data_IF_516408049881
#
_entry.id   IF_516408049881
#
_cell.length_a   1.000
_cell.length_b   1.000
_cell.length_c   1.000
_cell.angle_alpha   90.00
_cell.angle_beta   90.00
_cell.angle_gamma   90.00
#
_symmetry.space_group_name_H-M   'P 1'
#
loop_
_entity.id
_entity.type
_entity.pdbx_description
1 polymer ?
#
# COMPACT_ATOMS: atom_id res chain seq x y z
N UNK A 1 1.01 1.86 11.68
CA UNK A 1 2.36 1.58 11.81
C UNK A 1 2.55 1.52 13.34
N UNK A 2 3.46 1.03 13.84
CA UNK A 2 4.13 1.52 14.73
C UNK A 2 5.50 2.45 15.45
N UNK A 3 5.40 2.81 16.68
CA UNK A 3 5.76 4.03 16.58
C UNK A 3 7.08 4.12 16.01
N UNK A 4 8.50 3.04 15.93
CA UNK A 4 9.29 2.87 15.74
C UNK A 4 9.81 3.22 14.05
N UNK A 5 8.57 2.68 13.34
CA UNK A 5 8.91 2.95 12.25
C UNK A 5 8.02 4.43 11.83
N UNK A 6 6.99 4.80 12.36
CA UNK A 6 6.91 6.09 12.44
C UNK A 6 8.62 7.13 12.57
N UNK A 7 8.92 6.77 13.62
CA UNK A 7 10.23 7.74 13.80
C UNK A 7 11.16 7.54 12.77
N UNK A 8 11.34 6.10 11.71
CA UNK A 8 12.35 5.93 11.03
C UNK A 8 11.54 6.49 9.52
N UNK A 9 10.40 6.24 9.11
CA UNK A 9 9.79 7.66 8.40
C UNK A 9 9.56 8.82 8.28
N UNK A 10 9.43 9.68 9.44
CA UNK A 10 9.74 10.94 10.06
C UNK A 10 11.23 11.34 9.40
N UNK A 11 12.11 10.52 9.61
CA UNK A 11 13.46 10.69 9.37
C UNK A 11 14.10 10.74 8.14
N UNK A 12 13.20 10.05 7.29
CA UNK A 12 13.88 9.19 6.01
C UNK A 12 13.02 9.70 5.10
N UNK A 13 11.60 9.91 5.09
CA UNK A 13 10.78 10.32 4.30
C UNK A 13 10.18 8.47 3.69
N UNK A 14 11.17 7.51 4.12
CA UNK A 14 11.19 6.15 3.28
C UNK A 14 10.23 5.03 4.03
N UNK A 15 9.19 4.88 3.50
CA UNK A 15 8.21 3.74 3.99
C UNK A 15 8.57 2.66 3.98
N UNK A 16 9.16 1.63 5.32
CA UNK A 16 9.88 0.68 5.59
C UNK A 16 8.88 -0.26 4.65
N UNK A 17 9.80 -1.21 4.31
CA UNK A 17 9.15 -2.52 4.06
C UNK A 17 8.99 -4.04 5.12
N UNK A 18 8.27 -4.00 4.87
CA UNK A 18 7.59 -5.49 5.61
C UNK A 18 7.23 -6.27 4.80
N UNK A 19 6.74 -6.99 5.42
CA UNK A 19 5.72 -8.48 5.23
C UNK A 19 4.28 -8.13 4.72
N UNK A 20 3.78 -7.05 5.77
CA UNK A 20 2.72 -6.19 5.95
C UNK A 20 2.54 -5.05 5.69
N UNK A 21 3.18 -4.56 4.95
CA UNK A 21 2.81 -3.12 4.29
C UNK A 21 1.97 -3.16 3.64
N UNK A 22 0.67 -2.25 4.15
CA UNK A 22 -0.46 -2.04 3.39
C UNK A 22 -0.87 -0.91 3.42
N UNK A 23 -1.53 0.59 2.01
CA UNK A 23 -1.95 1.49 2.62
C UNK A 23 -3.35 1.45 1.76
N UNK A 24 -3.94 2.03 2.32
CA UNK A 24 -5.90 2.04 2.65
C UNK A 24 -6.26 4.23 2.26
N UNK A 25 -6.77 4.17 0.20
CA UNK A 25 -7.84 5.60 0.50
C UNK A 25 -8.71 5.93 2.18
N UNK A 26 -9.28 5.06 2.97
CA UNK A 26 -10.12 5.53 3.43
C UNK A 26 -9.50 5.21 5.33
N UNK A 27 -9.56 6.44 5.69
CA UNK A 27 -9.14 6.54 7.25
C UNK A 27 -9.59 5.78 8.06
N UNK A 28 -11.11 5.72 7.98
CA UNK A 28 -11.74 5.08 9.12
C UNK A 28 -11.53 3.42 8.73
N UNK A 29 -11.02 3.00 7.96
CA UNK A 29 -10.29 1.77 8.60
C UNK A 29 -8.84 1.58 8.49
N UNK A 30 -8.01 2.25 8.35
CA UNK A 30 -6.75 2.59 8.48
C UNK A 30 -6.91 2.79 10.76
N UNK A 31 -7.65 3.68 10.75
CA UNK A 31 -8.03 4.34 11.96
C UNK A 31 -7.97 3.08 13.04
N UNK A 32 -8.05 2.07 12.65
CA UNK A 32 -8.61 0.58 13.28
C UNK A 32 -7.75 0.14 13.94
N UNK A 33 -6.21 0.31 13.39
CA UNK A 33 -5.26 -0.13 14.44
C UNK A 33 -4.27 0.15 15.34
N UNK A 34 -3.69 -0.43 15.72
CA UNK A 34 -3.01 0.67 17.09
C UNK A 34 -1.91 0.54 16.84
N UNK A 35 -1.15 2.00 16.63
CA UNK A 35 -0.09 2.68 16.22
C UNK A 35 -0.62 4.01 15.68
N UNK A 36 0.65 4.68 15.08
CA UNK A 36 0.56 6.12 14.19
C UNK A 36 0.04 5.78 12.92
N UNK A 37 -1.18 6.82 12.65
CA UNK A 37 -1.99 6.46 11.29
C UNK A 37 -1.35 8.06 11.00
N UNK A 38 -0.90 7.85 9.54
CA UNK A 38 -0.67 8.79 8.68
C UNK A 38 -1.31 9.07 7.18
N UNK A 39 -1.45 9.88 6.98
CA UNK A 39 -1.83 10.26 5.96
C UNK A 39 -0.54 10.45 4.69
N UNK A 40 -0.70 10.19 3.51
CA UNK A 40 0.71 9.91 2.53
C UNK A 40 0.03 10.60 1.42
N UNK A 41 0.54 11.48 0.65
CA UNK A 41 0.03 12.21 -0.69
C UNK A 41 1.38 12.05 -1.98
N UNK A 42 0.90 11.21 -2.47
CA UNK A 42 1.77 10.96 -3.87
C UNK A 42 1.51 11.26 -4.71
N UNK A 43 2.44 11.40 -6.25
CA UNK A 43 2.64 11.97 -7.62
C UNK A 43 1.50 11.52 -8.10
N UNK A 44 0.44 11.88 -8.66
CA UNK A 44 -0.77 11.78 -9.93
C UNK A 44 -0.06 10.66 -10.62
N UNK A 45 -0.79 9.32 -10.94
CA UNK A 45 -0.48 8.05 -12.04
C UNK A 45 -0.05 6.82 -10.15
N UNK A 46 0.73 7.56 -10.00
CA UNK A 46 1.39 6.13 -9.00
C UNK A 46 0.29 5.01 -8.89
N UNK A 47 -0.45 5.02 -8.59
CA UNK A 47 -1.43 3.61 -8.49
C UNK A 47 -1.79 2.93 -9.69
N UNK A 48 -1.53 3.84 -10.54
CA UNK A 48 -2.15 3.38 -12.12
C UNK A 48 -0.42 2.61 -12.64
N UNK A 49 0.76 3.33 -11.71
CA UNK A 49 2.02 2.64 -11.92
C UNK A 49 1.96 1.48 -11.15
N UNK A 50 1.40 1.18 -10.18
CA UNK A 50 1.10 -0.05 -9.39
C UNK A 50 0.56 -1.31 -9.61
N UNK A 51 -0.61 -0.79 -10.53
CA UNK A 51 -1.68 -1.43 -10.96
C UNK A 51 -0.86 -2.14 -12.53
N UNK A 52 -0.14 -1.26 -13.01
CA UNK A 52 0.78 -2.72 -14.03
C UNK A 52 1.14 -3.54 -13.37
N UNK A 53 1.84 -4.10 -12.39
CA UNK A 53 2.75 -4.73 -11.40
C UNK A 53 1.37 -5.69 -10.10
N UNK A 54 0.52 -4.96 -10.58
CA UNK A 54 -0.72 -5.76 -9.63
C UNK A 54 -1.07 -6.77 -9.91
N UNK A 55 -1.70 -7.51 -8.57
CA UNK A 55 -2.50 -8.91 -8.57
C UNK A 55 -3.53 -8.82 -8.07
N UNK A 56 -4.80 -8.83 -8.21
CA UNK A 56 -6.10 -9.06 -7.67
C UNK A 56 -5.99 -10.32 -6.48
N UNK A 57 -6.46 -10.00 -5.74
CA UNK A 57 -5.43 -10.79 -4.37
C UNK A 57 -6.74 -11.90 -3.87
N UNK A 58 -7.89 -11.59 -4.21
CA UNK A 58 -9.35 -12.05 -3.63
C UNK A 58 -10.22 -11.45 -4.68
N UNK A 59 -11.28 -12.42 -5.09
CA UNK A 59 -12.51 -12.61 -5.89
C UNK A 59 -13.12 -11.14 -5.79
N UNK A 60 -13.13 -10.22 -5.04
CA UNK A 60 -14.03 -8.91 -4.79
C UNK A 60 -12.99 -8.46 -5.68
N UNK A 61 -11.78 -8.28 -5.20
CA UNK A 61 -11.04 -7.42 -6.04
C UNK A 61 -10.56 -7.76 -7.57
N UNK A 62 -10.49 -9.16 -7.86
CA UNK A 62 -10.51 -9.65 -9.35
C UNK A 62 -12.35 -8.70 -10.05
N UNK A 63 -13.22 -8.60 -9.35
CA UNK A 63 -14.50 -8.60 -10.27
C UNK A 63 -14.22 -6.85 -10.62
N UNK A 64 -13.44 -6.23 -9.33
CA UNK A 64 -13.49 -4.69 -10.07
C UNK A 64 -12.21 -4.41 -10.62
N UNK A 65 -11.49 -5.64 -10.70
CA UNK A 65 -10.00 -5.18 -11.81
C UNK A 65 -10.28 -6.23 -12.44
N UNK A 66 -11.02 -6.78 -13.20
CA UNK A 66 -10.82 -7.93 -14.21
C UNK A 66 -10.02 -8.28 -15.49
N UNK A 67 -9.05 -7.48 -15.55
CA UNK A 67 -7.86 -7.08 -15.96
C UNK A 67 -6.65 -7.63 -15.57
N UNK A 68 -6.73 -7.42 -14.13
CA UNK A 68 -5.55 -7.78 -13.12
C UNK A 68 -5.31 -9.15 -13.15
N UNK A 69 -3.64 -9.67 -13.36
CA UNK A 69 -3.23 -10.94 -12.72
C UNK A 69 -3.94 -11.61 -11.15
N UNK A 70 -4.10 -12.52 -11.19
CA UNK A 70 -4.65 -13.08 -9.88
C UNK A 70 -3.64 -14.37 -10.01
N UNK A 71 -2.93 -14.21 -9.97
CA UNK A 71 -1.43 -15.35 -9.87
C UNK A 71 -1.43 -15.48 -8.33
N UNK A 72 -1.46 -16.91 -7.77
CA UNK A 72 -0.43 -16.99 -6.57
C UNK A 72 0.54 -17.57 -6.55
N UNK A 73 1.71 -16.69 -6.01
CA UNK A 73 3.03 -17.45 -5.79
C UNK A 73 3.65 -16.32 -4.84
N UNK A 74 5.24 -16.09 -4.94
CA UNK A 74 6.03 -15.26 -4.78
C UNK A 74 5.63 -13.98 -5.31
N UNK A 75 5.47 -13.34 -4.62
CA UNK A 75 5.13 -11.32 -5.12
C UNK A 75 5.71 -10.51 -4.54
N UNK A 76 6.02 -10.27 -3.38
CA UNK A 76 6.45 -9.15 -2.45
C UNK A 76 7.37 -8.60 -3.02
N UNK A 77 8.86 -9.38 -4.22
CA UNK A 77 9.81 -8.77 -4.14
C UNK A 77 9.25 -7.73 -5.72
N UNK A 78 8.46 -8.45 -6.76
CA UNK A 78 8.01 -7.74 -7.93
C UNK A 78 6.62 -7.39 -8.61
N UNK A 79 5.67 -7.48 -7.11
CA UNK A 79 4.40 -6.97 -7.39
C UNK A 79 3.19 -6.58 -6.51
N UNK A 80 2.12 -6.17 -6.64
CA UNK A 80 1.59 -5.76 -5.39
C UNK A 80 0.62 -6.31 -5.62
N UNK A 81 -0.36 -6.75 -4.76
CA UNK A 81 -1.76 -7.06 -4.51
C UNK A 81 -2.70 -6.01 -3.57
N UNK A 82 -3.78 -5.58 -4.86
CA UNK A 82 -4.97 -4.96 -4.88
C UNK A 82 -6.22 -6.29 -3.49
N UNK A 83 -6.23 -5.67 -3.19
CA UNK A 83 -7.48 -6.67 -1.51
C UNK A 83 -8.68 -5.71 -1.82
N UNK A 84 -9.83 -6.04 -1.51
CA UNK A 84 -11.46 -5.59 -1.36
C UNK A 84 -11.38 -6.41 0.63
N UNK A 85 -10.91 -5.14 1.31
CA UNK A 85 -11.38 -5.48 3.11
C UNK A 85 -12.09 -4.60 3.78
N UNK A 86 -13.04 -5.01 4.36
CA UNK A 86 -14.06 -4.32 5.06
C UNK A 86 -14.71 -3.12 4.09
N UNK A 87 -15.15 -3.64 2.80
CA UNK A 87 -15.70 -2.80 1.86
C UNK A 87 -15.02 -1.76 0.84
N UNK A 88 -13.55 -1.50 0.92
CA UNK A 88 -12.83 -0.62 0.39
C UNK A 88 -11.46 -1.51 -0.13
N UNK A 89 -11.16 -0.81 -1.14
CA UNK A 89 -9.40 -1.56 -1.85
C UNK A 89 -8.11 -1.13 -0.89
N UNK A 90 -7.41 -1.95 -0.45
CA UNK A 90 -6.22 -1.84 0.02
C UNK A 90 -5.33 -2.36 -0.92
N UNK A 91 -3.97 -1.77 -0.54
CA UNK A 91 -2.99 -2.09 -1.78
C UNK A 91 -1.38 -2.35 -0.63
N UNK A 92 -1.33 -3.93 -0.82
CA UNK A 92 -0.26 -4.56 0.05
C UNK A 92 1.28 -4.12 -0.86
N UNK A 93 2.19 -3.55 -0.80
CA UNK A 93 3.08 -2.82 -1.41
C UNK A 93 4.30 -3.76 -1.40
N UNK A 94 4.50 -4.56 -0.89
CA UNK A 94 5.44 -5.62 -1.05
C UNK A 94 6.86 -5.34 -0.22
N UNK A 95 7.80 -5.51 -0.30
CA UNK A 95 9.24 -5.81 0.20
C UNK A 95 10.17 -5.00 -1.44
N UNK A 96 9.71 -5.26 -2.50
CA UNK A 96 10.87 -4.84 -3.95
C UNK A 96 10.12 -4.04 -4.81
N UNK A 97 9.90 -4.12 -5.71
CA UNK A 97 9.10 -2.90 -6.67
C UNK A 97 7.77 -1.91 -6.16
N UNK A 98 7.18 -2.47 -5.57
CA UNK A 98 5.90 -2.12 -5.41
C UNK A 98 5.94 -1.04 -4.03
N UNK A 99 7.02 -1.09 -3.05
CA UNK A 99 7.04 0.00 -2.00
C UNK A 99 8.39 0.73 -2.64
N UNK A 100 8.96 0.26 -3.31
CA UNK A 100 10.00 1.64 -4.33
C UNK A 100 9.45 2.59 -5.06
N UNK A 101 8.52 1.72 -5.83
CA UNK A 101 7.52 2.88 -6.66
C UNK A 101 6.74 4.04 -5.56
N UNK A 102 6.09 3.52 -4.50
CA UNK A 102 5.62 3.90 -3.73
C UNK A 102 6.49 5.55 -3.37
N UNK A 103 7.83 4.36 -2.46
CA UNK A 103 8.22 6.05 -2.08
C UNK A 103 9.10 6.67 -2.97
N UNK A 104 9.36 6.64 -4.04
CA UNK A 104 9.53 7.43 -5.49
C UNK A 104 9.03 8.51 -5.67
N UNK A 105 7.17 7.80 -5.20
CA UNK A 105 6.07 9.23 -5.89
C UNK A 105 5.58 9.87 -4.69
N UNK A 106 6.37 9.36 -2.86
CA UNK A 106 5.48 10.50 -2.27
C UNK A 106 5.84 11.88 -2.40
N UNK A 107 5.03 12.52 -1.68
CA UNK A 107 5.42 14.33 -2.29
C UNK A 107 5.15 14.83 -0.72
N UNK A 108 3.83 14.23 0.02
CA UNK A 108 3.82 14.65 1.68
C UNK A 108 3.47 13.67 2.47
N UNK A 109 3.75 14.07 3.52
CA UNK A 109 2.99 12.70 4.45
C UNK A 109 2.64 13.64 5.77
N UNK A 110 1.91 13.51 6.69
CA UNK A 110 1.50 14.02 7.92
C UNK A 110 0.81 12.85 8.86
N UNK A 111 1.37 13.05 10.03
CA UNK A 111 0.37 12.54 10.71
C UNK A 111 -1.35 12.41 11.07
N UNK A 112 -2.22 11.51 11.02
CA UNK A 112 -3.92 11.84 11.54
C UNK A 112 -3.89 11.50 12.85
N UNK A 113 -4.48 12.37 13.63
CA UNK A 113 -5.15 12.76 14.79
C UNK A 113 -6.55 12.13 14.76
#
# INVERSE_FOLDING_TARGET
>A
MSQKQYEKFLNTGVMPATTETSVSPVLGYSSKYDGVTIKITVKPGTFSELEKIGIAANSAAAKELPNMSTQTGKWMDTNTRFKVEGGQMTTQLGQGKGIEIFNKNIVHFEKVQ
#
